data_IF_256189822588
#
_entry.id   IF_256189822588
#
_cell.length_a   1.000
_cell.length_b   1.000
_cell.length_c   1.000
_cell.angle_alpha   90.00
_cell.angle_beta   90.00
_cell.angle_gamma   90.00
#
_symmetry.space_group_name_H-M   'P 1'
#
loop_
_entity.id
_entity.type
_entity.pdbx_description
1 polymer ?
#
# COMPACT_ATOMS: atom_id res chain seq x y z
N UNK A 1 2.21 -11.70 -33.11
CA UNK A 1 3.04 -11.13 -31.98
C UNK A 1 1.86 -12.09 -30.74
N UNK A 2 2.29 -13.47 -30.20
CA UNK A 2 1.83 -14.32 -29.72
C UNK A 2 2.12 -13.57 -28.10
N UNK A 3 0.80 -14.96 -27.50
CA UNK A 3 0.72 -14.11 -26.15
C UNK A 3 1.76 -14.14 -25.59
N UNK A 4 1.84 -13.63 -24.12
CA UNK A 4 2.96 -13.35 -23.15
C UNK A 4 1.81 -13.80 -21.74
N UNK A 5 0.89 -14.59 -21.63
CA UNK A 5 0.02 -14.75 -20.89
C UNK A 5 -0.01 -16.56 -20.67
N UNK A 6 1.45 -16.87 -20.55
CA UNK A 6 1.11 -18.65 -20.14
C UNK A 6 2.63 -19.07 -19.69
N UNK A 7 3.07 -18.41 -18.89
CA UNK A 7 4.28 -18.90 -18.42
C UNK A 7 4.01 -18.89 -16.86
N UNK A 8 3.17 -18.82 -16.12
CA UNK A 8 3.31 -19.50 -14.90
C UNK A 8 3.04 -21.15 -14.62
N UNK A 9 3.53 -21.58 -14.34
CA UNK A 9 3.53 -22.82 -13.74
C UNK A 9 2.30 -23.45 -13.22
N UNK A 10 1.33 -24.23 -13.37
CA UNK A 10 0.33 -24.51 -12.91
C UNK A 10 1.00 -25.43 -11.42
N UNK A 11 1.14 -24.77 -10.45
CA UNK A 11 0.85 -25.40 -8.71
C UNK A 11 -0.85 -26.00 -9.63
N UNK A 12 -0.84 -27.01 -9.32
CA UNK A 12 -1.86 -28.00 -9.05
C UNK A 12 -2.16 -27.11 -7.86
N UNK A 13 -3.64 -26.30 -8.33
CA UNK A 13 -4.43 -26.18 -6.76
C UNK A 13 -5.02 -27.39 -6.66
N UNK A 14 -4.78 -27.80 -5.74
CA UNK A 14 -5.95 -28.88 -5.08
C UNK A 14 -7.22 -27.92 -4.61
N UNK A 15 -8.25 -28.33 -5.33
CA UNK A 15 -9.51 -27.61 -4.95
C UNK A 15 -9.69 -27.32 -3.67
N UNK A 16 -8.99 -26.01 -3.17
CA UNK A 16 -9.23 -25.69 -2.13
C UNK A 16 -10.98 -25.42 -2.04
N UNK A 17 -11.48 -26.11 -1.65
CA UNK A 17 -12.98 -26.37 -1.58
C UNK A 17 -13.81 -24.40 -0.58
N UNK A 18 -14.00 -24.00 -2.04
CA UNK A 18 -14.52 -22.62 -1.66
C UNK A 18 -15.06 -23.25 -0.07
N UNK A 19 -14.33 -22.80 0.99
CA UNK A 19 -15.68 -22.50 2.24
C UNK A 19 -16.90 -21.21 1.85
N UNK A 20 -17.70 -21.71 1.37
CA UNK A 20 -18.83 -20.90 0.77
C UNK A 20 -18.99 -20.62 2.43
N UNK A 21 -19.37 -19.47 3.17
CA UNK A 21 -19.80 -19.30 4.32
C UNK A 21 -20.85 -19.85 4.66
N UNK A 22 -21.08 -20.22 5.60
CA UNK A 22 -22.02 -21.02 6.41
C UNK A 22 -23.46 -20.34 5.80
N UNK A 23 -24.26 -21.39 5.64
CA UNK A 23 -25.85 -21.65 5.21
C UNK A 23 -26.52 -20.66 5.78
N UNK A 24 -26.43 -19.35 5.12
CA UNK A 24 -27.76 -18.62 5.34
C UNK A 24 -28.19 -18.43 4.24
N UNK A 25 -29.56 -19.11 3.99
CA UNK A 25 -30.17 -18.98 2.61
C UNK A 25 -31.07 -17.69 2.39
N UNK A 26 -30.67 -16.74 2.68
CA UNK A 26 -31.30 -15.69 2.80
C UNK A 26 -30.32 -14.77 3.05
N UNK A 27 -30.19 -13.45 2.07
CA UNK A 27 -28.90 -12.66 2.79
C UNK A 27 -28.78 -11.97 3.55
N UNK A 28 -27.54 -10.90 3.97
CA UNK A 28 -27.57 -10.28 5.20
C UNK A 28 -29.12 -9.33 5.44
N UNK A 29 -29.56 -9.13 6.26
CA UNK A 29 -30.55 -8.19 6.60
C UNK A 29 -29.47 -7.56 7.38
N UNK A 30 -29.92 -5.69 6.87
CA UNK A 30 -28.94 -4.55 7.31
C UNK A 30 -29.89 -4.11 8.51
N UNK A 31 -29.34 -4.00 9.41
CA UNK A 31 -30.17 -2.93 10.48
C UNK A 31 -29.52 -1.19 10.20
N UNK A 32 -29.75 -0.51 10.72
CA UNK A 32 -29.97 0.89 10.41
C UNK A 32 -29.04 1.24 11.65
N UNK A 33 -27.79 2.01 11.97
CA UNK A 33 -28.00 2.41 13.72
C UNK A 33 -27.13 3.69 13.47
N UNK A 34 -26.93 4.19 12.54
CA UNK A 34 -26.54 5.70 12.04
C UNK A 34 -26.90 6.34 10.99
N UNK A 35 -27.65 5.29 10.20
CA UNK A 35 -28.65 6.75 9.27
C UNK A 35 -30.06 6.31 9.35
N UNK A 36 -30.57 7.22 9.06
CA UNK A 36 -32.01 7.68 8.66
C UNK A 36 -32.77 7.03 7.74
N UNK A 37 -33.83 6.13 7.33
CA UNK A 37 -34.60 5.64 6.30
C UNK A 37 -35.03 6.68 5.90
N UNK A 38 -35.17 6.80 4.67
CA UNK A 38 -35.50 7.55 3.75
C UNK A 38 -34.61 8.70 3.63
N UNK A 39 -33.93 8.99 4.38
CA UNK A 39 -32.45 9.99 4.23
C UNK A 39 -31.07 9.84 3.58
N UNK A 40 -30.65 10.39 3.00
CA UNK A 40 -29.12 10.27 2.33
C UNK A 40 -28.34 10.58 3.63
N UNK A 41 -27.17 9.80 4.22
CA UNK A 41 -26.41 10.51 4.86
C UNK A 41 -25.64 11.70 4.93
N UNK A 42 -25.48 12.06 3.15
CA UNK A 42 -24.75 13.93 3.05
C UNK A 42 -25.87 15.06 3.45
N UNK A 43 -27.43 14.89 3.25
CA UNK A 43 -28.23 15.33 3.29
C UNK A 43 -28.04 16.16 4.69
N UNK A 44 -27.90 15.38 6.01
CA UNK A 44 -27.42 15.62 7.29
C UNK A 44 -25.96 16.15 7.70
N UNK A 45 -25.28 16.72 6.66
CA UNK A 45 -24.11 17.00 6.63
C UNK A 45 -24.09 18.64 6.46
N UNK A 46 -23.79 19.55 6.75
CA UNK A 46 -22.96 20.85 6.21
C UNK A 46 -22.00 20.53 5.28
N UNK A 47 -22.37 20.96 4.07
CA UNK A 47 -20.71 21.22 3.22
C UNK A 47 -20.17 22.50 3.35
N UNK A 48 -18.98 22.26 2.82
CA UNK A 48 -18.62 23.85 2.27
C UNK A 48 -17.42 23.98 1.60
N UNK A 49 -17.05 24.69 0.80
CA UNK A 49 -16.09 24.71 -0.33
C UNK A 49 -15.02 25.68 0.44
N UNK A 50 -13.60 24.97 0.36
CA UNK A 50 -12.35 25.23 0.14
C UNK A 50 -11.19 25.17 -0.39
N UNK A 51 -10.15 26.01 0.02
CA UNK A 51 -9.27 25.76 -1.24
C UNK A 51 -7.94 24.80 -0.22
N UNK A 52 -7.26 23.86 -1.16
CA UNK A 52 -6.18 23.51 -0.59
C UNK A 52 -5.01 23.66 -1.31
N UNK A 53 -4.18 24.20 -0.39
CA UNK A 53 -3.06 25.01 -0.75
C UNK A 53 -1.77 24.32 -0.20
N UNK A 54 -0.82 23.80 -0.53
CA UNK A 54 0.14 23.01 0.34
C UNK A 54 1.53 24.06 -0.20
N UNK A 55 2.13 24.68 0.27
CA UNK A 55 3.63 25.28 0.04
C UNK A 55 4.98 24.29 0.95
N UNK A 56 6.05 24.33 -0.05
CA UNK A 56 6.80 24.16 0.68
C UNK A 56 7.76 24.69 1.92
N UNK A 57 7.82 24.32 2.82
CA UNK A 57 8.10 24.89 4.39
C UNK A 57 9.13 25.58 4.13
N UNK A 58 10.34 24.68 3.08
CA UNK A 58 11.45 25.57 2.96
C UNK A 58 11.70 27.33 2.30
N UNK A 59 10.94 26.86 1.20
CA UNK A 59 11.29 27.81 -0.16
C UNK A 59 9.42 28.53 -0.34
N UNK A 60 8.33 28.24 0.42
CA UNK A 60 7.41 28.93 0.54
C UNK A 60 6.53 28.72 -0.65
N UNK A 61 7.42 27.70 -1.69
CA UNK A 61 7.11 27.62 -2.80
C UNK A 61 5.21 26.78 -3.10
N UNK A 62 4.67 26.95 -3.96
CA UNK A 62 3.36 26.15 -3.90
C UNK A 62 3.73 24.90 -4.39
N UNK A 63 3.49 23.75 -3.96
CA UNK A 63 4.23 22.16 -4.69
C UNK A 63 2.96 21.68 -4.83
N UNK A 64 1.52 22.17 -4.29
CA UNK A 64 0.27 21.55 -4.85
C UNK A 64 -1.15 22.72 -4.81
N UNK A 65 -1.34 23.16 -5.54
CA UNK A 65 -3.36 23.61 -5.23
C UNK A 65 -4.26 22.66 -5.84
N UNK A 66 -5.62 22.94 -5.57
CA UNK A 66 -6.13 22.57 -5.88
C UNK A 66 -7.77 23.49 -5.14
N UNK A 67 -7.94 24.47 -5.99
CA UNK A 67 -9.17 24.97 -5.29
C UNK A 67 -10.94 24.70 -5.00
N UNK A 68 -11.61 25.23 -4.64
CA UNK A 68 -13.23 24.64 -4.60
C UNK A 68 -13.45 23.23 -3.80
N UNK A 69 -12.59 22.61 -3.17
CA UNK A 69 -12.94 21.64 -3.11
C UNK A 69 -13.99 21.35 -1.81
N UNK A 70 -14.65 20.29 -1.95
CA UNK A 70 -16.08 20.15 -1.44
C UNK A 70 -15.74 19.41 -0.28
N UNK A 71 -15.76 19.73 1.30
CA UNK A 71 -16.18 18.58 2.59
C UNK A 71 -16.77 18.98 3.57
N UNK A 72 -17.26 18.16 4.36
CA UNK A 72 -18.11 18.62 5.83
C UNK A 72 -17.40 19.52 6.38
N UNK A 73 -18.16 20.83 6.82
CA UNK A 73 -17.58 21.73 7.93
C UNK A 73 -16.95 21.52 8.94
N UNK A 74 -17.15 20.38 9.47
CA UNK A 74 -16.32 19.76 10.63
C UNK A 74 -15.12 19.09 10.04
N UNK A 75 -14.75 19.10 8.58
CA UNK A 75 -13.49 18.70 8.82
C UNK A 75 -12.42 19.43 8.76
N UNK A 76 -11.58 19.15 9.66
CA UNK A 76 -9.84 19.64 9.62
C UNK A 76 -9.74 19.80 8.49
N UNK A 77 -8.89 21.36 8.01
CA UNK A 77 -7.86 21.66 7.15
C UNK A 77 -7.21 20.53 6.73
N UNK A 78 -6.29 19.92 7.70
CA UNK A 78 -5.38 18.89 7.25
C UNK A 78 -6.23 17.86 6.68
N UNK A 79 -7.25 17.33 7.53
CA UNK A 79 -8.16 16.01 6.84
C UNK A 79 -8.38 16.28 5.48
N UNK A 80 -8.63 17.11 4.76
CA UNK A 80 -9.24 18.08 3.79
C UNK A 80 -8.01 17.69 2.44
N UNK A 81 -7.21 17.89 2.88
CA UNK A 81 -6.13 18.77 2.09
C UNK A 81 -4.93 17.10 2.08
N UNK A 82 -4.96 16.22 2.96
CA UNK A 82 -4.88 14.52 2.59
C UNK A 82 -5.62 14.20 1.80
N UNK A 83 -7.13 14.15 1.79
CA UNK A 83 -7.77 13.63 1.02
C UNK A 83 -7.69 14.29 -0.23
N UNK A 84 -7.77 15.00 -0.56
CA UNK A 84 -7.42 15.77 -1.74
C UNK A 84 -6.35 15.47 -2.40
N UNK A 85 -4.75 15.66 -1.55
CA UNK A 85 -3.46 15.57 -2.53
C UNK A 85 -3.43 13.90 -2.56
N UNK A 86 -3.73 13.18 -2.03
CA UNK A 86 -3.74 11.65 -2.01
C UNK A 86 -4.51 10.65 -2.11
N UNK A 87 -5.44 11.44 -2.28
CA UNK A 87 -6.61 9.88 -2.79
C UNK A 87 -8.07 10.52 -3.73
N UNK A 88 -7.88 12.07 -3.82
CA UNK A 88 -8.92 11.91 -5.35
C UNK A 88 -8.07 11.96 -6.29
N UNK A 89 -9.11 10.94 -7.51
CA UNK A 89 -8.82 10.54 -8.52
C UNK A 89 -8.39 11.67 -9.96
N UNK A 90 -8.20 11.43 -10.66
CA UNK A 90 -7.90 12.35 -11.57
C UNK A 90 -6.64 13.65 -11.79
N UNK A 91 -6.33 13.85 -12.83
CA UNK A 91 -4.90 14.75 -12.98
C UNK A 91 -5.69 16.43 -12.64
N UNK A 92 -4.75 17.02 -11.87
CA UNK A 92 -4.97 17.84 -11.82
C UNK A 92 -5.52 19.06 -13.08
N UNK A 93 -6.87 20.23 -13.22
CA UNK A 93 -7.29 20.22 -14.07
C UNK A 93 -7.91 19.95 -15.22
N UNK A 94 -7.84 18.33 -14.92
CA UNK A 94 -8.83 18.08 -16.05
C UNK A 94 -10.14 17.97 -15.28
N UNK A 95 -11.26 17.72 -15.92
CA UNK A 95 -12.77 17.26 -15.81
C UNK A 95 -12.96 15.96 -14.75
N UNK A 96 -12.24 14.89 -15.07
CA UNK A 96 -12.27 13.62 -14.29
C UNK A 96 -11.43 13.52 -12.97
N UNK A 97 -11.02 15.07 -12.70
CA UNK A 97 -10.43 15.20 -11.29
C UNK A 97 -11.25 15.76 -10.26
N UNK A 98 -11.42 14.42 -9.09
CA UNK A 98 -12.37 14.51 -7.61
C UNK A 98 -11.85 15.89 -7.30
N UNK A 99 -13.43 16.24 -6.77
CA UNK A 99 -13.37 17.79 -5.90
C UNK A 99 -13.95 17.73 -5.01
N UNK A 100 -15.15 16.38 -5.09
CA UNK A 100 -15.80 16.25 -3.27
C UNK A 100 -15.34 15.49 -3.11
N UNK A 101 -15.54 14.99 -1.43
CA UNK A 101 -15.57 13.78 -0.51
C UNK A 101 -16.44 13.19 -0.90
N UNK A 102 -17.76 13.42 -1.50
CA UNK A 102 -18.66 12.66 -1.75
C UNK A 102 -18.38 11.46 -3.22
N UNK A 103 -18.07 12.68 -4.36
CA UNK A 103 -17.17 11.21 -5.39
C UNK A 103 -16.41 10.11 -4.93
N UNK A 104 -15.19 10.88 -3.88
CA UNK A 104 -14.24 9.36 -3.50
C UNK A 104 -15.33 8.42 -2.05
N UNK A 105 -16.16 9.07 -1.77
CA UNK A 105 -16.92 7.98 -0.99
C UNK A 105 -17.77 7.24 -1.92
N UNK A 106 -18.89 7.42 -2.80
CA UNK A 106 -19.48 6.81 -3.94
C UNK A 106 -19.15 6.20 -4.45
N UNK A 107 -17.31 6.30 -5.02
CA UNK A 107 -16.83 5.78 -5.50
C UNK A 107 -16.34 4.53 -5.22
N UNK A 108 -15.95 4.36 -3.66
CA UNK A 108 -15.63 3.24 -2.67
C UNK A 108 -16.87 2.49 -2.95
N UNK A 109 -17.90 3.08 -2.37
CA UNK A 109 -18.93 2.73 -0.91
C UNK A 109 -20.61 1.75 -2.33
N UNK A 110 -20.43 2.90 -3.29
CA UNK A 110 -20.76 2.00 -4.41
C UNK A 110 -21.19 0.85 -5.01
N UNK A 111 -19.30 0.83 -5.28
CA UNK A 111 -18.22 -0.28 -5.58
C UNK A 111 -18.67 -1.31 -4.82
N UNK A 112 -18.64 -1.80 -3.23
CA UNK A 112 -19.01 -2.23 -2.30
C UNK A 112 -20.65 -2.54 -2.86
N UNK A 113 -21.43 -2.13 -2.66
CA UNK A 113 -22.89 -2.05 -2.34
C UNK A 113 -23.19 -2.77 -3.77
N UNK A 114 -22.53 -2.57 -4.82
CA UNK A 114 -23.11 -3.58 -6.41
C UNK A 114 -22.12 -4.85 -6.04
N UNK A 115 -21.16 -4.43 -6.09
CA UNK A 115 -20.53 -5.76 -5.44
C UNK A 115 -21.39 -7.00 -4.42
N UNK A 116 -21.90 -6.42 -3.48
CA UNK A 116 -22.63 -7.35 -2.47
C UNK A 116 -24.12 -7.89 -3.07
N UNK A 117 -24.45 -6.82 -3.99
CA UNK A 117 -25.88 -7.29 -4.59
C UNK A 117 -25.26 -8.02 -5.45
N UNK A 118 -24.31 -7.77 -6.19
CA UNK A 118 -24.24 -9.32 -7.44
C UNK A 118 -23.73 -10.55 -7.06
N UNK A 119 -23.53 -10.35 -5.68
CA UNK A 119 -22.78 -11.84 -4.89
C UNK A 119 -23.79 -12.49 -4.34
N UNK A 120 -24.96 -12.06 -4.56
CA UNK A 120 -25.95 -12.33 -3.36
C UNK A 120 -25.83 -12.14 -1.60
N UNK A 121 -25.04 -10.72 -1.10
CA UNK A 121 -25.00 -10.56 0.04
C UNK A 121 -26.03 -10.19 0.69
N UNK A 122 -26.75 -9.29 -0.37
CA UNK A 122 -28.43 -8.79 1.24
C UNK A 122 -29.38 -9.53 0.87
N UNK A 123 -30.37 -9.82 1.79
CA UNK A 123 -31.52 -10.33 1.65
C UNK A 123 -32.22 -9.46 0.68
N UNK A 124 -32.36 -8.44 0.77
CA UNK A 124 -33.47 -7.46 -0.14
C UNK A 124 -32.25 -6.08 -0.78
N UNK A 125 -32.94 -5.78 -1.63
CA UNK A 125 -32.42 -3.94 -1.91
C UNK A 125 -32.27 -2.96 -0.71
N UNK A 126 -33.47 -3.47 0.18
CA UNK A 126 -33.43 -2.39 0.95
C UNK A 126 -32.47 -2.70 2.19
N UNK A 127 -31.83 -3.79 2.21
CA UNK A 127 -30.59 -4.15 3.03
C UNK A 127 -29.48 -4.04 2.17
N UNK A 128 -29.11 -3.51 0.76
CA UNK A 128 -28.16 -3.27 -0.13
C UNK A 128 -28.17 -1.76 0.29
N UNK A 129 -29.44 -1.01 0.26
CA UNK A 129 -29.15 0.41 0.47
C UNK A 129 -29.24 0.93 2.37
N UNK A 130 -29.70 0.31 2.84
CA UNK A 130 -29.10 0.37 4.76
C UNK A 130 -27.37 0.09 4.50
N UNK A 131 -26.44 -0.47 3.97
CA UNK A 131 -25.42 -1.01 4.02
C UNK A 131 -24.70 0.08 3.38
N UNK A 132 -25.14 0.61 1.97
CA UNK A 132 -24.55 2.04 1.42
C UNK A 132 -24.64 3.12 2.38
N UNK A 133 -26.28 3.62 3.10
CA UNK A 133 -25.85 4.82 3.93
C UNK A 133 -25.04 4.59 5.34
N UNK A 134 -25.48 3.36 5.98
CA UNK A 134 -24.78 3.01 6.91
C UNK A 134 -23.05 3.28 6.53
N UNK A 135 -22.40 2.82 5.72
CA UNK A 135 -20.82 3.11 5.23
C UNK A 135 -20.58 4.14 4.93
N UNK A 136 -21.53 5.11 4.35
CA UNK A 136 -21.48 6.41 3.91
C UNK A 136 -21.41 7.38 4.91
N UNK A 137 -22.63 7.35 6.12
CA UNK A 137 -22.26 7.55 7.33
C UNK A 137 -21.05 7.56 8.11
N UNK A 138 -20.89 6.49 8.23
CA UNK A 138 -19.57 6.26 8.56
C UNK A 138 -18.34 6.79 8.17
N UNK A 139 -17.71 6.72 7.01
CA UNK A 139 -17.17 7.54 6.22
C UNK A 139 -17.12 8.61 6.40
N UNK A 140 -18.45 9.22 6.14
CA UNK A 140 -18.00 10.98 5.86
C UNK A 140 -17.88 11.41 7.58
N UNK A 141 -18.55 10.94 8.38
CA UNK A 141 -18.27 11.60 9.58
C UNK A 141 -17.45 11.15 10.64
N UNK A 142 -16.41 10.47 9.63
CA UNK A 142 -15.29 10.06 10.14
C UNK A 142 -15.47 8.94 11.57
N UNK A 143 -15.82 8.14 11.62
CA UNK A 143 -16.37 6.68 12.59
C UNK A 143 -15.64 5.65 11.96
N UNK A 144 -15.22 5.82 10.61
CA UNK A 144 -15.05 4.61 10.04
C UNK A 144 -13.56 5.27 9.16
N UNK A 145 -12.50 4.39 8.60
CA UNK A 145 -12.22 4.78 7.16
C UNK A 145 -11.20 3.64 6.82
N UNK A 146 -11.26 3.03 5.24
CA UNK A 146 -10.73 2.39 4.61
C UNK A 146 -9.50 2.54 4.87
N UNK A 147 -8.06 1.72 4.88
CA UNK A 147 -6.96 1.76 4.45
C UNK A 147 -6.28 2.66 2.97
N UNK A 148 -5.62 3.06 2.52
CA UNK A 148 -5.18 3.62 1.18
C UNK A 148 -5.06 3.47 0.25
N UNK A 149 -5.13 1.56 -0.10
CA UNK A 149 -5.27 0.82 -1.36
C UNK A 149 -6.99 0.87 -1.47
N UNK A 150 -8.06 0.74 -0.58
CA UNK A 150 -9.26 1.03 -1.08
C UNK A 150 -9.30 2.38 -1.78
N UNK A 151 -9.14 3.65 -0.98
CA UNK A 151 -9.01 4.38 -1.98
C UNK A 151 -8.46 4.83 -3.16
N UNK A 152 -7.07 4.62 -3.12
CA UNK A 152 -6.53 4.59 -4.46
C UNK A 152 -7.25 3.29 -5.76
N UNK A 153 -7.84 2.07 -5.81
CA UNK A 153 -8.33 1.15 -6.58
C UNK A 153 -9.51 0.80 -6.65
N UNK A 154 -10.48 1.42 -5.44
CA UNK A 154 -11.96 0.72 -5.84
C UNK A 154 -12.75 1.65 -6.46
N UNK A 155 -13.80 1.72 -7.73
CA UNK A 155 -14.05 1.84 -8.18
C UNK A 155 -13.62 2.59 -9.31
N UNK A 156 -12.06 2.24 -9.66
CA UNK A 156 -11.12 2.22 -10.80
C UNK A 156 -11.14 1.48 -12.02
N UNK A 157 -10.69 1.65 -13.13
CA UNK A 157 -10.22 0.50 -14.11
C UNK A 157 -8.96 -0.47 -13.54
N UNK A 158 -8.47 -0.21 -12.35
CA UNK A 158 -7.41 -0.99 -11.74
C UNK A 158 -7.63 -2.32 -10.89
N UNK A 159 -6.80 -2.52 -11.56
CA UNK A 159 -6.71 -4.30 -10.75
C UNK A 159 -6.94 -3.94 -9.26
N UNK A 160 -7.69 -4.36 -8.34
CA UNK A 160 -8.79 -4.00 -7.34
C UNK A 160 -8.03 -4.82 -5.88
N UNK A 161 -6.67 -4.40 -6.08
CA UNK A 161 -6.13 -4.43 -5.20
C UNK A 161 -5.81 -3.75 -3.17
N UNK A 162 -6.72 -4.30 -2.83
CA UNK A 162 -7.64 -3.90 -1.46
C UNK A 162 -6.69 -3.96 -0.36
N UNK A 163 -6.27 -4.79 -0.58
CA UNK A 163 -4.99 -5.38 1.06
C UNK A 163 -4.03 -4.72 1.00
N UNK A 164 -3.61 -4.01 2.49
CA UNK A 164 -2.61 -3.24 2.46
C UNK A 164 -1.29 -3.70 2.61
N UNK A 165 -1.05 -4.97 3.47
CA UNK A 165 0.19 -5.69 4.00
C UNK A 165 0.12 -7.04 3.33
N UNK A 166 0.78 -7.78 2.55
CA UNK A 166 1.40 -8.57 1.98
C UNK A 166 2.56 -9.58 2.60
N UNK A 167 2.60 -10.87 3.56
CA UNK A 167 3.36 -11.67 3.96
C UNK A 167 4.13 -12.05 2.79
N UNK A 168 5.25 -12.37 2.51
CA UNK A 168 5.78 -12.66 1.34
C UNK A 168 6.68 -14.07 2.00
N UNK A 169 7.06 -15.16 0.87
CA UNK A 169 8.10 -15.95 1.47
C UNK A 169 9.56 -16.22 0.03
N UNK A 170 10.61 -16.35 0.81
CA UNK A 170 11.55 -16.98 -0.32
C UNK A 170 12.12 -17.80 0.27
N UNK A 171 13.01 -19.04 -0.91
CA UNK A 171 13.40 -20.05 -0.72
C UNK A 171 14.40 -20.05 -1.15
N UNK A 172 16.02 -20.93 -1.27
CA UNK A 172 16.88 -20.59 -1.20
C UNK A 172 17.47 -21.50 -2.55
N UNK A 173 16.86 -20.72 -3.60
CA UNK A 173 16.98 -21.10 -5.31
C UNK A 173 16.83 -19.47 -5.69
N UNK A 174 17.56 -18.90 -6.97
CA UNK A 174 17.93 -17.96 -7.53
C UNK A 174 16.05 -17.60 -8.05
N UNK A 175 15.37 -18.96 -8.49
CA UNK A 175 14.08 -18.62 -9.27
C UNK A 175 13.25 -18.21 -8.02
N UNK A 176 13.22 -18.74 -6.84
CA UNK A 176 12.19 -18.10 -5.49
C UNK A 176 12.83 -16.63 -5.68
N UNK A 177 14.14 -16.33 -5.34
CA UNK A 177 14.39 -14.82 -4.85
C UNK A 177 14.25 -13.85 -6.30
N UNK A 178 14.17 -14.16 -7.51
CA UNK A 178 13.90 -13.41 -8.45
C UNK A 178 12.77 -13.22 -8.43
N UNK A 179 11.62 -14.53 -8.23
CA UNK A 179 10.05 -14.39 -8.20
C UNK A 179 9.47 -13.55 -6.83
N UNK A 180 10.38 -12.72 -6.01
CA UNK A 180 10.05 -12.35 -4.67
C UNK A 180 10.10 -11.13 -4.94
N UNK A 181 11.26 -10.64 -5.85
CA UNK A 181 11.37 -8.89 -6.75
C UNK A 181 10.73 -8.85 -7.47
N UNK A 182 10.09 -9.70 -8.32
CA UNK A 182 8.48 -9.73 -9.21
C UNK A 182 6.98 -8.97 -8.15
N UNK A 183 6.81 -10.25 -7.62
CA UNK A 183 6.13 -10.32 -6.32
C UNK A 183 6.11 -9.02 -6.17
N UNK A 184 6.66 -8.57 -5.53
CA UNK A 184 6.71 -7.31 -4.74
C UNK A 184 6.92 -6.33 -5.50
N UNK A 185 7.28 -6.17 -6.47
CA UNK A 185 7.07 -5.31 -7.87
C UNK A 185 5.78 -4.84 -7.64
N UNK A 186 4.92 -6.38 -7.94
CA UNK A 186 3.45 -5.84 -8.57
C UNK A 186 2.66 -5.46 -7.45
N UNK A 187 2.79 -5.69 -6.35
CA UNK A 187 2.22 -5.66 -4.83
C UNK A 187 3.02 -3.83 -4.63
N UNK A 188 3.84 -2.82 -5.01
CA UNK A 188 4.15 -1.68 -4.63
C UNK A 188 3.48 -1.40 -5.82
N UNK A 189 3.23 -2.05 -7.09
CA UNK A 189 2.39 -1.25 -7.83
C UNK A 189 1.25 -0.68 -7.56
N UNK A 190 0.45 -1.80 -7.01
CA UNK A 190 -0.85 -1.72 -6.03
C UNK A 190 -1.06 -0.59 -5.10
N UNK A 191 -0.12 -0.39 -4.52
CA UNK A 191 -0.52 1.14 -3.66
C UNK A 191 0.12 0.39 -2.41
N UNK A 192 0.18 -0.99 -1.95
CA UNK A 192 0.72 -1.88 -0.79
C UNK A 192 1.93 -2.42 -0.34
N UNK A 193 2.18 -2.41 0.87
CA UNK A 193 3.81 -3.00 1.36
C UNK A 193 3.92 -4.48 1.68
N UNK A 194 5.14 -5.08 1.64
CA UNK A 194 5.30 -6.23 1.50
C UNK A 194 6.68 -6.45 3.05
N UNK A 195 6.52 -7.86 3.59
CA UNK A 195 7.01 -7.87 4.48
C UNK A 195 8.12 -9.47 4.19
N UNK A 196 8.60 -9.81 4.76
CA UNK A 196 9.43 -10.90 4.04
C UNK A 196 10.68 -11.93 5.19
N UNK A 197 10.92 -12.86 6.01
CA UNK A 197 11.92 -13.16 6.07
C UNK A 197 12.88 -13.83 5.26
N UNK A 198 14.20 -13.24 5.58
CA UNK A 198 15.38 -13.67 4.49
C UNK A 198 16.49 -14.92 4.99
N UNK A 199 16.03 -15.50 6.54
CA UNK A 199 16.52 -16.53 6.87
C UNK A 199 16.70 -17.86 6.31
N UNK A 200 16.03 -17.79 5.72
CA UNK A 200 16.00 -19.31 4.43
C UNK A 200 16.89 -19.36 3.56
N UNK A 201 17.33 -18.02 3.14
CA UNK A 201 18.53 -17.95 1.88
C UNK A 201 20.18 -17.91 2.52
N UNK A 202 20.65 -19.53 2.11
CA UNK A 202 21.80 -19.43 2.78
C UNK A 202 22.77 -18.23 2.78
N UNK A 203 23.27 -18.01 4.03
CA UNK A 203 24.52 -17.41 4.58
C UNK A 203 25.97 -16.76 3.36
N UNK A 204 26.30 -15.75 3.50
CA UNK A 204 27.59 -15.29 2.31
C UNK A 204 28.95 -16.00 2.69
N UNK A 205 28.70 -16.87 3.89
CA UNK A 205 30.31 -17.95 4.29
C UNK A 205 29.78 -19.15 3.56
N UNK A 206 27.96 -19.94 2.88
CA UNK A 206 28.38 -20.79 2.67
C UNK A 206 29.06 -21.15 1.28
N UNK A 207 29.99 -22.36 0.90
CA UNK A 207 30.04 -22.76 -0.52
C UNK A 207 29.45 -22.48 -1.54
N UNK A 208 29.54 -22.28 -2.54
CA UNK A 208 28.93 -23.06 -3.68
C UNK A 208 29.22 -24.35 -4.61
N UNK A 209 28.48 -24.59 -5.58
CA UNK A 209 28.68 -26.30 -6.09
C UNK A 209 29.36 -25.62 -7.38
N UNK A 210 29.77 -24.69 -7.88
CA UNK A 210 30.13 -24.20 -8.92
C UNK A 210 31.78 -23.28 -8.23
N UNK A 211 32.15 -23.45 -7.08
CA UNK A 211 32.89 -22.79 -6.49
C UNK A 211 33.18 -21.17 -6.27
N UNK A 212 33.81 -20.81 -5.10
CA UNK A 212 33.09 -19.28 -4.47
C UNK A 212 32.12 -19.25 -3.28
N UNK A 213 32.20 -18.24 -2.53
CA UNK A 213 30.95 -18.36 -1.47
C UNK A 213 29.61 -17.69 -2.28
N UNK A 214 28.74 -17.75 -1.19
CA UNK A 214 27.25 -17.36 -1.40
C UNK A 214 27.71 -16.27 -1.28
N UNK A 215 26.47 -15.33 -2.28
CA UNK A 215 26.15 -13.92 -2.26
C UNK A 215 25.35 -13.47 -0.61
N UNK A 216 24.58 -14.55 -0.14
CA UNK A 216 24.13 -14.12 1.22
C UNK A 216 22.77 -13.20 1.19
N UNK A 217 21.89 -13.61 1.96
CA UNK A 217 20.65 -12.48 1.94
C UNK A 217 20.86 -11.05 1.50
N UNK A 218 21.83 -10.45 2.08
CA UNK A 218 22.50 -9.22 2.36
C UNK A 218 22.74 -8.83 1.17
N UNK A 219 23.02 -9.02 0.46
CA UNK A 219 23.11 -8.78 -0.99
C UNK A 219 22.43 -8.84 -1.84
N UNK A 220 21.13 -9.61 -1.88
CA UNK A 220 19.70 -10.17 -2.44
C UNK A 220 18.89 -8.97 -1.98
N UNK A 221 19.11 -8.48 -0.68
CA UNK A 221 18.29 -7.29 -0.32
C UNK A 221 18.48 -6.25 -0.28
N UNK A 222 19.83 -5.80 -0.83
CA UNK A 222 20.48 -4.81 -1.99
C UNK A 222 19.64 -4.29 -2.87
N UNK A 223 19.67 -5.48 -3.74
CA UNK A 223 18.89 -5.73 -5.35
C UNK A 223 17.26 -5.11 -4.84
N UNK A 224 16.71 -5.69 -3.80
CA UNK A 224 15.32 -5.65 -3.50
C UNK A 224 15.05 -4.39 -3.27
N UNK A 225 15.69 -3.49 -2.57
CA UNK A 225 16.12 -2.31 -1.81
C UNK A 225 15.76 -1.04 -3.06
N UNK A 226 16.51 -1.43 -4.18
CA UNK A 226 16.89 -0.61 -5.43
C UNK A 226 15.76 -0.56 -6.61
N UNK A 227 14.88 -1.93 -6.36
CA UNK A 227 13.79 -2.41 -7.58
C UNK A 227 12.53 -1.47 -6.53
N UNK A 228 12.71 -1.45 -5.11
CA UNK A 228 11.35 -0.84 -4.49
C UNK A 228 11.79 0.76 -4.67
N UNK A 229 13.36 1.05 -4.71
CA UNK A 229 13.57 2.51 -5.10
C UNK A 229 12.59 3.04 -6.08
N UNK A 230 12.41 1.86 -7.51
CA UNK A 230 12.28 2.52 -8.64
C UNK A 230 10.61 2.32 -8.51
N UNK A 231 9.84 1.63 -8.12
CA UNK A 231 8.15 1.81 -8.24
C UNK A 231 7.46 2.67 -6.66
N UNK A 232 6.88 3.91 -7.28
CA UNK A 232 5.85 4.54 -6.92
C UNK A 232 5.02 3.94 -6.10
N UNK A 233 4.15 3.83 -5.26
CA UNK A 233 3.52 3.14 -4.73
C UNK A 233 1.94 3.81 -5.10
N UNK A 234 1.01 2.81 -6.05
CA UNK A 234 -0.10 2.99 -6.00
C UNK A 234 -0.34 4.51 -6.91
N UNK A 235 0.47 4.39 -7.90
CA UNK A 235 0.87 5.40 -8.66
C UNK A 235 0.86 6.87 -7.68
N UNK A 236 0.90 7.17 -6.69
CA UNK A 236 1.09 7.97 -5.66
C UNK A 236 2.36 8.73 -5.52
N UNK A 237 2.58 9.97 -5.21
CA UNK A 237 3.88 10.36 -4.08
C UNK A 237 4.71 9.83 -3.13
N UNK A 238 4.20 8.46 -2.86
CA UNK A 238 4.77 7.52 -1.78
C UNK A 238 5.46 6.38 -2.22
N UNK A 239 6.91 6.31 -1.49
CA UNK A 239 7.80 4.69 -1.48
C UNK A 239 7.16 3.82 -0.97
N UNK A 240 6.99 2.59 -1.36
CA UNK A 240 6.61 1.34 -1.40
C UNK A 240 7.62 1.26 0.29
N UNK A 241 6.49 0.57 1.15
CA UNK A 241 6.98 0.11 2.43
C UNK A 241 7.08 -1.32 2.43
N UNK A 242 8.71 -1.60 3.01
CA UNK A 242 8.97 -2.44 2.84
C UNK A 242 9.92 -2.82 4.11
N UNK A 243 9.63 -4.40 5.14
CA UNK A 243 10.18 -4.76 5.80
C UNK A 243 10.66 -6.44 5.41
N UNK A 244 12.13 -6.59 5.95
CA UNK A 244 13.09 -7.42 5.89
C UNK A 244 13.19 -7.95 6.92
N UNK A 245 13.52 -9.28 7.31
CA UNK A 245 13.56 -9.83 8.87
C UNK A 245 14.69 -11.04 8.37
N UNK A 246 15.23 -10.68 9.69
CA UNK A 246 16.84 -12.35 9.50
C UNK A 246 16.94 -12.56 11.30
N UNK A 247 16.85 -13.84 11.08
CA UNK A 247 17.17 -14.46 12.51
C UNK A 247 18.35 -13.79 12.98
N UNK A 248 18.17 -13.73 14.43
CA UNK A 248 19.26 -13.63 15.18
C UNK A 248 20.41 -14.44 15.17
N UNK A 249 20.88 -15.62 14.97
CA UNK A 249 21.11 -17.08 14.33
C UNK A 249 21.78 -17.32 12.65
N UNK A 250 21.10 -16.01 12.25
CA UNK A 250 21.80 -16.22 11.01
C UNK A 250 23.40 -15.95 10.71
N UNK A 251 24.19 -16.41 9.92
CA UNK A 251 25.33 -15.92 10.11
C UNK A 251 25.95 -14.97 9.54
N UNK A 252 25.22 -14.10 8.96
CA UNK A 252 25.11 -12.34 8.29
C UNK A 252 24.21 -11.75 9.19
N UNK A 253 23.97 -11.98 10.31
CA UNK A 253 22.94 -10.89 11.31
C UNK A 253 24.00 -9.43 11.07
N UNK A 254 24.84 -9.93 12.19
CA UNK A 254 25.97 -8.82 12.44
C UNK A 254 26.20 -7.69 10.98
N UNK A 255 26.12 -8.07 9.37
CA UNK A 255 26.15 -7.41 8.38
C UNK A 255 24.76 -6.90 8.19
N UNK A 256 23.79 -7.65 7.95
CA UNK A 256 22.43 -7.00 8.28
C UNK A 256 22.01 -5.83 8.99
N UNK A 257 22.59 -6.53 10.32
CA UNK A 257 22.63 -4.99 11.63
C UNK A 257 22.94 -3.62 11.20
N UNK A 258 24.20 -3.61 10.58
CA UNK A 258 25.28 -2.58 9.97
C UNK A 258 25.10 -2.09 9.04
N UNK A 259 24.10 -2.61 7.87
CA UNK A 259 23.93 -2.23 6.59
C UNK A 259 23.16 -0.94 6.61
N UNK A 260 22.59 -0.59 7.30
CA UNK A 260 22.07 1.10 7.27
C UNK A 260 23.02 1.97 8.53
N UNK A 261 23.36 1.71 9.25
CA UNK A 261 24.56 2.40 9.95
C UNK A 261 25.23 2.95 9.04
N UNK A 262 26.28 1.85 8.52
CA UNK A 262 27.30 2.60 6.95
C UNK A 262 26.63 3.14 5.96
N UNK A 263 25.78 3.10 5.64
CA UNK A 263 25.05 3.72 4.64
C UNK A 263 24.73 5.41 5.28
N UNK A 264 24.32 5.69 6.26
CA UNK A 264 23.99 6.70 7.15
C UNK A 264 25.56 7.41 7.09
N UNK A 265 26.62 6.93 7.32
CA UNK A 265 28.51 7.42 7.65
C UNK A 265 28.29 8.07 6.24
N UNK A 266 27.70 7.13 5.22
CA UNK A 266 28.20 7.75 3.70
C UNK A 266 27.51 9.03 3.15
N UNK A 267 25.97 8.91 3.72
CA UNK A 267 25.50 9.71 3.54
C UNK A 267 26.05 11.30 4.37
N UNK A 268 26.67 11.04 5.58
CA UNK A 268 27.30 12.15 6.14
C UNK A 268 28.06 12.52 5.48
N UNK A 269 28.77 11.85 5.27
CA UNK A 269 30.50 12.51 4.25
C UNK A 269 29.79 12.83 2.55
N UNK A 270 29.01 12.74 1.75
CA UNK A 270 28.40 12.71 0.93
C UNK A 270 27.99 14.38 1.04
N UNK A 271 27.20 14.45 2.23
CA UNK A 271 26.95 15.93 2.60
C UNK A 271 27.95 16.57 2.53
N UNK A 272 28.54 16.42 3.31
CA UNK A 272 29.80 17.54 3.83
C UNK A 272 30.80 17.47 2.71
N UNK A 273 30.59 16.59 1.74
CA UNK A 273 31.15 16.82 0.24
C UNK A 273 30.90 17.93 -0.82
N UNK A 274 29.03 17.86 -0.38
CA UNK A 274 28.21 19.07 -0.98
C UNK A 274 27.42 18.31 -1.71
N UNK A 275 26.80 17.48 -1.78
CA UNK A 275 26.12 16.58 -2.41
C UNK A 275 24.71 16.53 -1.87
N UNK A 276 23.72 16.69 -2.57
CA UNK A 276 22.82 17.06 -1.69
C UNK A 276 21.66 15.64 -1.37
N UNK A 277 21.80 15.57 -0.04
CA UNK A 277 21.54 14.09 0.45
C UNK A 277 20.32 14.41 1.33
N UNK A 278 19.73 15.55 1.10
CA UNK A 278 17.98 15.83 1.71
C UNK A 278 17.09 14.90 1.32
N UNK A 279 16.34 14.42 2.36
CA UNK A 279 14.74 13.92 1.63
C UNK A 279 14.19 14.35 0.54
N UNK A 280 14.32 13.63 -0.85
CA UNK A 280 13.78 14.59 -1.83
C UNK A 280 14.87 14.93 -2.70
N UNK A 281 16.48 15.02 -2.52
CA UNK A 281 17.41 15.53 -3.13
C UNK A 281 17.83 14.71 -4.59
N UNK A 282 18.42 15.02 -5.16
CA UNK A 282 18.81 14.58 -5.97
C UNK A 282 19.95 13.00 -6.02
N UNK A 283 20.69 13.12 -4.80
CA UNK A 283 21.80 12.65 -4.90
C UNK A 283 21.65 11.63 -3.60
N UNK A 284 20.68 11.51 -2.91
CA UNK A 284 20.25 10.69 -1.90
C UNK A 284 19.56 9.35 -2.45
N UNK A 285 19.45 9.02 -3.89
CA UNK A 285 19.09 8.10 -4.55
C UNK A 285 20.49 6.84 -4.70
N UNK A 286 21.97 7.66 -4.86
CA UNK A 286 22.88 6.72 -4.49
C UNK A 286 23.42 5.34 -3.59
N UNK A 287 22.65 5.85 -2.40
CA UNK A 287 22.91 5.35 -1.11
C UNK A 287 21.49 3.75 -0.76
N UNK A 288 22.43 2.65 -0.30
CA UNK A 288 21.44 1.54 -0.52
C UNK A 288 20.74 1.56 0.89
N UNK A 289 19.78 0.10 0.89
CA UNK A 289 19.25 -0.13 1.77
C UNK A 289 18.22 0.86 2.55
N UNK A 290 17.76 2.27 2.08
CA UNK A 290 17.21 3.05 2.23
C UNK A 290 15.32 3.08 2.19
N UNK A 291 14.30 1.92 1.24
CA UNK A 291 14.01 1.61 1.07
C UNK A 291 12.84 0.93 1.67
N UNK A 292 13.51 -0.46 2.74
CA UNK A 292 13.02 -1.43 3.59
C UNK A 292 13.42 -1.31 4.87
N UNK A 293 12.73 -1.84 5.80
CA UNK A 293 13.00 -1.15 7.43
C UNK A 293 13.69 -2.69 7.64
N UNK A 294 15.17 -2.99 8.62
CA UNK A 294 15.44 -4.16 9.09
C UNK A 294 14.83 -4.75 10.26
N UNK A 295 14.39 -6.02 10.46
CA UNK A 295 13.98 -6.28 11.71
C UNK A 295 14.66 -7.56 11.74
N UNK A 296 15.18 -7.82 13.73
CA UNK A 296 15.25 -9.12 13.79
C UNK A 296 14.70 -9.68 14.42
N UNK A 297 14.67 -11.19 14.06
CA UNK A 297 13.80 -12.02 14.87
C UNK A 297 14.75 -12.85 15.64
N UNK A 298 14.31 -12.36 17.25
CA UNK A 298 14.75 -13.07 18.51
C UNK A 298 14.09 -14.58 18.58
N UNK A 299 15.30 -15.35 19.37
CA UNK A 299 14.49 -16.26 20.21
C UNK A 299 14.76 -16.17 21.57
N UNK A 300 14.16 -17.69 22.28
CA UNK A 300 13.88 -17.51 23.57
C UNK A 300 15.62 -17.84 24.28
N UNK A 301 16.64 -17.76 23.39
CA UNK A 301 17.55 -18.76 23.84
C UNK A 301 18.44 -17.51 23.60
N UNK A 302 18.61 -16.38 22.93
CA UNK A 302 18.93 -15.22 22.72
C UNK A 302 18.63 -14.22 23.69
N UNK A 303 17.20 -14.08 24.08
CA UNK A 303 16.83 -13.35 25.07
C UNK A 303 17.26 -13.38 26.41
#
# INVERSE_FOLDING_TARGET
MTDLWSGAHAAQAQSTQSHVGGDNPRGLVMQRHFSTEGVHPYDEITWERRDVVQTNWKTNEVVFEQRGVEFPASWSLNASTIVTTKYFRGALGTEQREWSLKQLIDRVVKTYRAAGAEHGYFATPADADAFEHELTWLLVNQYFSFNSPVWFNVGTTSPQQVSACFILSVDDSMDSILNWYKEEGFIFKGGSGAGLNLSRIRSSKELLSSGGTASGPVSFMRGADASAGTIKSGGATRRAAKMVVLDVDHPDIEEFVETKMREEDKIRALRDAGFDMDLGGRDITSVQYQNANNSVRVNDEFM
#
